data_IF_722657919547
#
_entry.id   IF_722657919547
#
_cell.length_a   1.000
_cell.length_b   1.000
_cell.length_c   1.000
_cell.angle_alpha   90.00
_cell.angle_beta   90.00
_cell.angle_gamma   90.00
#
_symmetry.space_group_name_H-M   'P 1'
#
loop_
_entity.id
_entity.type
_entity.pdbx_description
1 polymer ?
#
# COMPACT_ATOMS: atom_id res chain seq x y z
N UNK A 1 -3.81 29.60 29.24
CA UNK A 1 -5.29 29.42 28.77
C UNK A 1 -4.99 28.08 28.43
N UNK A 2 -5.31 26.95 29.69
CA UNK A 2 -4.86 25.56 29.10
C UNK A 2 -6.11 24.66 27.89
N UNK A 3 -5.38 24.65 26.69
CA UNK A 3 -6.32 23.81 25.61
C UNK A 3 -7.07 23.22 26.46
N UNK A 4 -8.71 23.11 25.60
CA UNK A 4 -9.97 22.02 26.12
C UNK A 4 -8.74 20.57 25.66
N UNK A 5 -9.65 19.63 26.25
CA UNK A 5 -9.13 18.58 25.76
C UNK A 5 -9.29 17.92 24.26
N UNK A 6 -10.51 18.41 24.22
CA UNK A 6 -11.00 18.23 22.10
C UNK A 6 -10.14 19.14 21.04
N UNK A 7 -9.71 20.03 21.78
CA UNK A 7 -8.94 21.05 20.50
C UNK A 7 -7.79 20.05 20.83
N UNK A 8 -7.03 19.37 21.84
CA UNK A 8 -5.83 19.00 21.57
C UNK A 8 -5.93 17.68 20.57
N UNK A 9 -7.06 17.18 20.76
CA UNK A 9 -7.23 15.73 19.85
C UNK A 9 -7.09 16.43 18.60
N UNK A 10 -8.24 17.07 18.08
CA UNK A 10 -8.83 17.56 16.83
C UNK A 10 -7.15 18.23 16.28
N UNK A 11 -6.32 18.97 16.96
CA UNK A 11 -4.85 19.22 16.42
C UNK A 11 -4.33 18.22 16.21
N UNK A 12 -4.08 17.16 17.01
CA UNK A 12 -3.07 15.97 16.35
C UNK A 12 -3.31 15.34 15.36
N UNK A 13 -4.80 14.88 15.01
CA UNK A 13 -5.33 14.49 13.79
C UNK A 13 -5.12 15.34 12.79
N UNK A 14 -5.24 16.76 12.35
CA UNK A 14 -5.00 17.71 11.45
C UNK A 14 -3.33 17.60 11.29
N UNK A 15 -2.43 17.45 12.37
CA UNK A 15 -1.29 17.20 12.13
C UNK A 15 -0.89 15.43 11.84
N UNK A 16 -1.36 14.66 11.54
CA UNK A 16 -1.16 13.48 11.18
C UNK A 16 -1.49 13.42 9.50
N UNK A 17 -2.99 14.37 9.56
CA UNK A 17 -3.16 14.12 7.82
C UNK A 17 -2.26 14.92 7.21
N UNK A 18 -1.39 15.70 7.89
CA UNK A 18 -0.34 16.72 7.11
C UNK A 18 1.07 15.89 7.27
N UNK A 19 0.87 15.40 8.24
CA UNK A 19 2.59 14.07 8.46
C UNK A 19 2.25 13.60 6.88
N UNK A 20 1.56 12.32 6.71
CA UNK A 20 0.86 11.66 5.98
C UNK A 20 1.37 12.00 4.36
N UNK A 21 0.62 13.11 4.13
CA UNK A 21 0.62 14.20 2.54
C UNK A 21 2.14 14.10 2.32
N UNK A 22 3.14 14.93 2.84
CA UNK A 22 3.87 15.93 3.37
C UNK A 22 5.29 14.97 3.34
N UNK A 23 5.49 13.95 4.03
CA UNK A 23 6.48 13.46 4.42
C UNK A 23 7.02 11.89 3.72
N UNK A 24 6.21 11.59 2.67
CA UNK A 24 6.54 9.79 2.18
C UNK A 24 8.22 10.36 1.47
N UNK A 25 8.43 9.15 1.62
CA UNK A 25 9.88 8.69 1.37
C UNK A 25 9.29 8.19 -0.14
N UNK A 26 9.57 8.13 -0.98
CA UNK A 26 9.55 7.69 -2.14
C UNK A 26 10.60 7.02 -3.10
N UNK A 27 10.47 5.48 -3.32
CA UNK A 27 11.36 4.87 -3.68
C UNK A 27 10.62 3.85 -5.32
N UNK A 28 11.45 4.26 -6.34
CA UNK A 28 11.21 3.35 -7.34
C UNK A 28 11.10 1.88 -7.38
N UNK A 29 10.26 0.99 -7.71
CA UNK A 29 10.18 -0.11 -7.34
C UNK A 29 10.76 -1.17 -8.38
N UNK A 30 11.69 -1.97 -8.32
CA UNK A 30 11.94 -2.77 -9.49
C UNK A 30 11.14 -3.84 -9.36
N UNK A 31 10.72 -4.21 -10.48
CA UNK A 31 9.50 -5.71 -10.38
C UNK A 31 10.55 -7.04 -10.92
N UNK A 32 11.64 -6.47 -11.56
CA UNK A 32 12.41 -7.77 -12.14
C UNK A 32 13.27 -8.39 -10.92
N UNK A 33 14.02 -7.25 -9.94
CA UNK A 33 14.45 -7.74 -9.03
C UNK A 33 13.74 -8.01 -7.11
N UNK A 34 14.44 -8.71 -6.48
CA UNK A 34 14.07 -9.01 -4.92
C UNK A 34 14.64 -8.26 -3.93
N UNK A 35 16.17 -7.49 -4.80
CA UNK A 35 15.99 -6.61 -3.75
C UNK A 35 16.28 -5.30 -3.48
N UNK A 36 15.50 -4.64 -4.50
CA UNK A 36 15.53 -3.20 -4.43
C UNK A 36 15.06 -2.60 -2.86
N UNK A 37 14.09 -3.53 -2.55
CA UNK A 37 13.67 -2.62 -1.23
C UNK A 37 15.11 -2.39 -0.07
N UNK A 38 15.77 -3.73 0.16
CA UNK A 38 17.08 -3.17 0.87
C UNK A 38 18.10 -2.27 0.06
N UNK A 39 18.04 -2.32 -0.92
CA UNK A 39 19.34 -1.37 -1.54
C UNK A 39 19.26 -0.05 -1.55
N UNK A 40 17.56 0.26 -1.48
CA UNK A 40 17.25 1.40 -1.11
C UNK A 40 17.07 1.99 0.34
N UNK A 41 17.17 1.01 1.22
CA UNK A 41 17.28 1.20 2.74
C UNK A 41 15.89 1.58 3.26
N UNK A 42 14.70 0.78 2.62
CA UNK A 42 13.22 1.20 3.22
C UNK A 42 13.72 0.57 5.00
N UNK A 43 13.14 1.06 5.70
CA UNK A 43 13.50 1.12 7.43
C UNK A 43 12.46 -0.41 7.42
N UNK A 44 13.10 -0.83 8.39
CA UNK A 44 12.33 -2.31 8.88
C UNK A 44 11.66 -1.72 10.30
N UNK A 45 10.62 -0.71 9.93
CA UNK A 45 9.91 -0.55 10.83
C UNK A 45 8.72 -0.11 10.90
N UNK A 46 7.58 0.01 11.50
CA UNK A 46 5.72 -0.22 11.65
C UNK A 46 5.74 1.25 10.84
N UNK A 47 4.89 1.75 9.73
CA UNK A 47 4.50 2.82 9.06
C UNK A 47 3.26 2.33 8.08
N UNK A 48 2.92 3.91 7.44
CA UNK A 48 1.66 4.06 6.01
C UNK A 48 2.93 4.09 5.21
N UNK A 49 1.97 3.21 4.05
CA UNK A 49 2.80 2.99 2.58
C UNK A 49 1.31 3.24 1.68
N UNK A 50 1.65 3.54 0.27
CA UNK A 50 0.97 3.57 -0.94
C UNK A 50 2.17 3.53 -2.09
N UNK A 51 1.49 3.26 -2.96
CA UNK A 51 2.01 2.77 -4.63
C UNK A 51 1.18 3.65 -5.63
N UNK A 52 2.36 3.99 -6.12
CA UNK A 52 2.08 4.85 -7.36
C UNK A 52 1.90 3.84 -8.57
N UNK A 53 1.47 4.38 -9.55
CA UNK A 53 2.13 3.97 -11.09
C UNK A 53 1.48 5.12 -11.87
N UNK A 54 2.15 4.88 -13.33
CA UNK A 54 1.88 5.20 -14.45
C UNK A 54 0.75 4.56 -14.99
N UNK A 55 0.65 3.06 -14.71
CA UNK A 55 -0.23 2.23 -15.75
C UNK A 55 -1.76 3.25 -15.89
N UNK A 56 -1.78 3.06 -17.07
CA UNK A 56 -3.33 3.62 -17.13
C UNK A 56 -4.36 2.23 -16.63
N UNK A 57 -5.72 2.51 -16.02
CA UNK A 57 -6.79 2.00 -15.65
C UNK A 57 -6.99 0.79 -16.46
N UNK A 58 -6.74 0.81 -17.63
CA UNK A 58 -7.40 -0.22 -18.81
C UNK A 58 -6.12 -1.03 -18.69
N UNK A 59 -4.90 -1.11 -18.16
CA UNK A 59 -3.43 -2.18 -18.55
C UNK A 59 -4.03 -2.80 -16.58
N UNK A 60 -4.59 -2.37 -16.13
CA UNK A 60 -5.00 -2.85 -14.79
C UNK A 60 -6.10 -3.90 -14.78
N UNK A 61 -7.15 -3.49 -15.56
CA UNK A 61 -8.25 -4.02 -15.66
C UNK A 61 -7.95 -5.38 -16.28
N UNK A 62 -7.09 -5.41 -17.20
CA UNK A 62 -6.97 -6.57 -18.33
C UNK A 62 -5.70 -7.45 -17.77
N UNK A 63 -5.66 -7.31 -16.50
CA UNK A 63 -4.43 -8.19 -15.49
C UNK A 63 -4.92 -9.83 -15.65
N UNK A 64 -4.11 -10.90 -15.94
CA UNK A 64 -4.14 -11.75 -15.98
C UNK A 64 -3.45 -12.42 -14.63
N UNK A 65 -4.38 -12.91 -13.55
CA UNK A 65 -3.83 -13.98 -12.64
C UNK A 65 -2.77 -14.92 -12.96
N UNK A 66 -1.59 -14.77 -12.74
CA UNK A 66 -0.71 -15.53 -12.82
C UNK A 66 -0.86 -17.40 -12.44
N UNK A 67 -1.31 -17.13 -11.08
CA UNK A 67 -1.48 -18.67 -10.96
C UNK A 67 -2.36 -18.51 -10.19
N UNK A 68 -3.51 -19.76 -9.79
CA UNK A 68 -4.56 -19.52 -8.75
C UNK A 68 -4.18 -20.40 -7.37
N UNK A 69 -3.28 -21.50 -7.78
CA UNK A 69 -3.28 -22.72 -6.78
C UNK A 69 -1.26 -22.57 -6.79
N UNK A 70 -1.36 -23.36 -5.42
CA UNK A 70 0.53 -23.77 -5.43
C UNK A 70 0.49 -25.18 -5.01
N UNK A 71 1.60 -25.88 -5.08
CA UNK A 71 1.68 -26.95 -3.66
C UNK A 71 2.99 -26.21 -2.34
N UNK A 72 2.52 -26.89 -1.42
CA UNK A 72 2.69 -26.44 -0.15
C UNK A 72 3.95 -27.30 -0.29
N UNK A 73 5.07 -27.04 1.38
CA UNK A 73 6.23 -27.83 1.21
C UNK A 73 5.63 -29.45 1.94
N UNK A 74 4.92 -29.13 2.28
CA UNK A 74 3.77 -30.23 2.76
C UNK A 74 3.15 -31.55 1.52
N UNK A 75 3.03 -31.12 0.86
CA UNK A 75 3.04 -31.42 -0.97
C UNK A 75 1.52 -30.90 -0.71
N UNK A 76 0.23 -30.49 0.04
CA UNK A 76 -0.95 -30.06 0.11
C UNK A 76 -0.62 -29.16 -1.01
N UNK A 77 -2.14 -28.83 -1.53
CA UNK A 77 -2.61 -27.72 -2.55
C UNK A 77 -3.18 -26.67 -1.44
N UNK A 78 -2.92 -25.30 -2.06
CA UNK A 78 -3.63 -24.53 -1.65
C UNK A 78 -3.78 -23.54 -2.27
N UNK A 79 -4.52 -22.47 -2.28
CA UNK A 79 -5.07 -21.59 -3.04
C UNK A 79 -4.05 -20.51 -2.92
N UNK A 80 -3.52 -19.43 -4.12
CA UNK A 80 -2.78 -18.45 -3.98
C UNK A 80 -3.58 -17.18 -2.97
N UNK A 81 -3.21 -16.34 -2.29
CA UNK A 81 -3.29 -15.42 -1.69
C UNK A 81 -3.14 -14.02 -2.41
N UNK A 82 -2.43 -13.67 -3.40
CA UNK A 82 -2.10 -12.57 -4.00
C UNK A 82 -3.37 -11.61 -4.60
N UNK A 83 -3.24 -10.71 -4.46
CA UNK A 83 -4.54 -9.99 -5.13
C UNK A 83 -4.80 -9.59 -6.44
N UNK A 84 -5.98 -9.69 -6.76
CA UNK A 84 -6.88 -10.34 -8.01
C UNK A 84 -6.86 -8.31 -8.49
N UNK A 85 -5.87 -8.09 -9.37
CA UNK A 85 -5.71 -7.09 -9.46
C UNK A 85 -6.52 -6.63 -10.76
N UNK A 86 -7.16 -7.07 -11.76
CA UNK A 86 -8.41 -7.00 -12.86
C UNK A 86 -9.75 -6.88 -11.94
N UNK A 87 -9.64 -7.54 -11.24
CA UNK A 87 -11.51 -7.92 -10.66
C UNK A 87 -11.57 -6.58 -9.26
N UNK A 88 -10.04 -5.84 -9.16
CA UNK A 88 -10.12 -5.05 -8.35
C UNK A 88 -9.61 -3.26 -9.01
N UNK A 89 -9.50 -3.55 -10.33
CA UNK A 89 -9.43 -2.08 -11.20
C UNK A 89 -11.23 -2.05 -11.75
N UNK A 90 -11.36 -3.44 -12.06
CA UNK A 90 -12.89 -3.61 -12.62
C UNK A 90 -14.31 -2.53 -12.06
N UNK A 91 -13.90 -2.41 -10.87
CA UNK A 91 -14.78 -1.61 -9.82
C UNK A 91 -14.70 0.06 -10.10
N UNK A 92 -13.68 0.39 -11.08
CA UNK A 92 -13.54 1.46 -11.48
C UNK A 92 -15.11 2.14 -12.53
N UNK A 93 -15.51 3.11 -11.81
CA UNK A 93 -16.64 3.85 -12.62
C UNK A 93 -16.59 5.34 -12.83
N UNK A 94 -17.00 5.50 -13.83
CA UNK A 94 -16.98 7.01 -13.83
C UNK A 94 -18.00 8.38 -13.40
N UNK A 95 -18.50 7.56 -12.66
CA UNK A 95 -19.78 8.15 -11.59
C UNK A 95 -19.30 8.18 -10.54
N UNK A 96 -17.94 7.85 -10.15
CA UNK A 96 -17.36 7.67 -8.38
C UNK A 96 -15.73 8.17 -8.99
N UNK A 97 -15.80 8.59 -9.85
CA UNK A 97 -14.21 9.04 -10.98
C UNK A 97 -13.43 9.66 -9.22
N UNK A 98 -14.42 10.46 -8.85
CA UNK A 98 -13.54 11.74 -7.77
C UNK A 98 -13.63 11.00 -6.81
N UNK A 99 -14.17 9.49 -6.24
CA UNK A 99 -13.86 8.84 -5.35
C UNK A 99 -13.11 7.93 -5.33
N UNK A 100 -12.58 7.75 -6.77
CA UNK A 100 -10.88 6.84 -6.78
C UNK A 100 -9.90 7.25 -6.76
N UNK A 101 -8.69 6.90 -6.26
CA UNK A 101 -7.28 6.86 -6.60
C UNK A 101 -6.89 6.32 -7.74
N UNK A 102 -6.30 6.91 -8.81
CA UNK A 102 -5.77 6.03 -9.97
C UNK A 102 -4.46 6.73 -10.59
N UNK A 103 -3.57 7.41 -9.55
CA UNK A 103 -2.45 7.39 -9.05
C UNK A 103 -1.77 6.84 -7.87
N UNK A 104 -2.16 7.05 -7.10
CA UNK A 104 -1.52 5.79 -5.82
C UNK A 104 -2.64 4.74 -6.11
N UNK A 105 -2.28 3.97 -6.35
CA UNK A 105 -3.23 3.13 -6.84
C UNK A 105 -3.72 1.96 -5.54
N UNK A 106 -2.89 1.90 -4.31
CA UNK A 106 -2.88 0.89 -3.31
C UNK A 106 -2.73 1.47 -1.83
N UNK A 107 -3.01 1.52 -0.95
CA UNK A 107 -2.80 2.01 -0.04
C UNK A 107 -2.61 1.27 1.16
N UNK A 108 -2.31 1.12 2.44
CA UNK A 108 -1.51 0.02 3.57
C UNK A 108 -1.24 0.16 4.25
N UNK A 109 -0.87 -0.24 5.47
CA UNK A 109 -0.17 -0.20 6.94
C UNK A 109 0.55 -1.50 6.79
N UNK A 110 1.93 -1.27 7.69
CA UNK A 110 2.70 -2.76 7.90
C UNK A 110 3.43 -2.35 9.63
N UNK A 111 3.53 -3.54 9.70
CA UNK A 111 4.36 -3.76 11.13
C UNK A 111 6.11 -3.03 10.49
N UNK A 112 6.26 -3.99 9.03
CA UNK A 112 7.36 -4.17 8.87
C UNK A 112 7.73 -3.45 7.66
N UNK A 113 8.26 -2.38 7.33
CA UNK A 113 8.04 -1.34 5.42
C UNK A 113 8.70 -2.17 4.77
N UNK A 114 9.77 -2.16 5.26
CA UNK A 114 10.69 -3.46 4.41
C UNK A 114 10.23 -4.49 3.40
N UNK A 115 9.52 -5.40 4.62
CA UNK A 115 9.28 -6.36 4.39
C UNK A 115 7.98 -7.01 3.42
N UNK A 116 6.92 -5.39 3.97
CA UNK A 116 5.79 -5.04 2.82
C UNK A 116 6.33 -4.80 1.65
N UNK A 117 7.38 -3.99 1.16
CA UNK A 117 7.77 -3.71 0.28
C UNK A 117 8.01 -4.51 -0.68
N UNK A 118 8.78 -5.72 -0.25
CA UNK A 118 9.63 -7.11 -1.30
C UNK A 118 8.36 -7.52 -1.32
N UNK A 119 7.33 -7.86 -0.50
CA UNK A 119 5.93 -8.33 -0.73
C UNK A 119 5.06 -8.00 -1.59
N UNK A 120 5.14 -6.31 -1.53
CA UNK A 120 4.43 -5.81 -2.84
C UNK A 120 5.38 -6.36 -4.47
N UNK A 121 6.56 -6.42 -4.34
CA UNK A 121 6.84 -7.02 -5.97
C UNK A 121 6.85 -8.53 -6.26
N UNK A 122 7.75 -9.05 -5.32
CA UNK A 122 7.66 -10.99 -5.63
C UNK A 122 7.39 -11.54 -4.08
N UNK A 123 5.90 -11.72 -3.67
CA UNK A 123 5.55 -12.27 -2.22
C UNK A 123 5.60 -14.30 -2.36
N UNK A 124 5.92 -14.51 -1.13
CA UNK A 124 5.31 -15.86 -0.98
C UNK A 124 3.67 -15.95 -1.70
N UNK A 125 3.69 -17.16 -1.85
CA UNK A 125 1.99 -17.00 -2.58
C UNK A 125 1.29 -17.34 -1.32
N UNK A 126 1.03 -17.47 0.01
CA UNK A 126 0.59 -17.54 0.72
C UNK A 126 0.30 -16.04 1.20
N UNK A 127 1.00 -15.18 0.69
CA UNK A 127 0.85 -13.76 1.60
C UNK A 127 -0.32 -12.41 0.40
N UNK A 128 -1.26 -12.43 1.34
CA UNK A 128 -1.54 -11.43 0.16
C UNK A 128 -1.78 -9.86 -0.14
N UNK A 129 -0.50 -9.57 -1.05
CA UNK A 129 -0.08 -8.61 -1.11
C UNK A 129 -0.11 -8.39 -2.96
N UNK A 130 0.37 -7.15 -3.59
CA UNK A 130 0.08 -7.16 -5.02
C UNK A 130 0.53 -7.92 -6.30
N UNK A 131 1.99 -8.40 -5.58
CA UNK A 131 2.70 -9.41 -6.38
C UNK A 131 2.90 -8.71 -8.05
N UNK A 132 2.80 -7.46 -7.85
CA UNK A 132 3.36 -7.08 -9.44
C UNK A 132 4.22 -7.14 -9.91
N UNK A 133 5.77 -8.27 -9.19
CA UNK A 133 6.55 -8.99 -10.41
C UNK A 133 5.97 -9.78 -10.92
N UNK A 134 4.65 -10.35 -10.72
CA UNK A 134 4.64 -11.85 -11.37
C UNK A 134 3.18 -11.21 -12.65
N UNK A 135 3.46 -10.07 -13.13
CA UNK A 135 2.73 -9.72 -14.21
C UNK A 135 3.72 -8.98 -15.03
N UNK A 136 3.93 -9.80 -16.02
CA UNK A 136 5.08 -9.21 -17.21
C UNK A 136 4.35 -7.54 -17.68
N UNK A 137 3.50 -7.22 -17.95
CA UNK A 137 3.31 -6.52 -18.44
C UNK A 137 3.13 -5.55 -18.13
N UNK A 138 2.75 -5.21 -16.46
CA UNK A 138 2.98 -4.46 -15.30
C UNK A 138 4.85 -3.74 -15.43
N UNK A 139 5.44 -4.72 -15.52
CA UNK A 139 7.05 -4.27 -15.75
C UNK A 139 6.92 -2.94 -16.77
N UNK A 140 6.19 -2.71 -17.82
CA UNK A 140 6.43 -1.26 -18.81
C UNK A 140 6.30 -0.56 -17.97
N UNK A 141 5.73 -0.29 -17.12
CA UNK A 141 5.28 0.77 -16.20
C UNK A 141 5.63 1.17 -15.16
N UNK A 142 5.91 2.74 -14.98
CA UNK A 142 6.68 3.07 -13.62
C UNK A 142 5.75 2.57 -12.47
N UNK A 143 6.77 1.90 -11.29
CA UNK A 143 5.90 1.72 -9.81
C UNK A 143 6.78 2.66 -8.86
N UNK A 144 6.49 2.89 -7.36
CA UNK A 144 6.95 3.75 -6.72
C UNK A 144 5.93 3.29 -5.36
N UNK A 145 6.99 2.77 -4.75
CA UNK A 145 6.35 2.35 -3.10
C UNK A 145 6.80 4.11 -2.23
N UNK A 146 5.91 4.16 -1.95
CA UNK A 146 6.03 5.90 -0.62
C UNK A 146 5.45 5.07 0.32
N UNK A 147 6.11 5.70 1.46
CA UNK A 147 6.30 5.26 2.86
C UNK A 147 6.09 6.36 3.90
N UNK A 148 5.85 6.10 4.94
CA UNK A 148 5.83 7.36 6.24
C UNK A 148 6.23 6.38 7.19
N UNK A 149 6.99 6.34 8.44
CA UNK A 149 7.11 5.88 9.58
C UNK A 149 6.60 6.13 10.38
N UNK A 150 5.91 5.24 11.24
CA UNK A 150 5.35 5.58 12.35
C UNK A 150 6.09 6.62 13.19
N UNK A 151 7.06 6.35 13.82
CA UNK A 151 7.74 6.91 14.48
C UNK A 151 8.31 8.22 14.38
N UNK A 152 8.05 8.64 13.09
CA UNK A 152 7.84 9.91 12.84
C UNK A 152 7.40 11.23 13.20
N UNK A 153 6.06 10.41 13.25
CA UNK A 153 4.88 10.96 13.72
C UNK A 153 4.36 11.24 15.63
N UNK A 154 4.48 9.76 15.80
CA UNK A 154 4.28 9.63 17.47
C UNK A 154 5.60 8.79 17.70
N UNK A 155 6.75 8.70 18.11
CA UNK A 155 7.17 7.79 19.22
C UNK A 155 6.14 7.12 20.52
N UNK A 156 6.60 5.55 20.70
CA UNK A 156 6.20 5.46 21.56
C UNK A 156 4.65 5.25 21.90
N UNK A 157 3.73 5.45 20.54
CA UNK A 157 2.50 5.22 20.65
C UNK A 157 2.11 4.01 21.39
N UNK A 158 1.19 4.35 22.73
CA UNK A 158 0.81 3.00 23.04
C UNK A 158 -0.34 1.99 22.89
N UNK A 159 -0.83 2.27 21.18
CA UNK A 159 -1.47 1.86 20.78
C UNK A 159 -1.23 1.79 19.52
N UNK A 160 0.01 1.04 19.00
CA UNK A 160 0.47 1.15 17.66
C UNK A 160 -0.51 0.63 16.41
N UNK A 161 -1.35 -0.08 16.70
CA UNK A 161 -2.17 -0.84 15.88
C UNK A 161 -3.19 0.38 15.51
N UNK A 162 -3.94 0.82 16.47
CA UNK A 162 -4.81 1.89 16.20
C UNK A 162 -4.52 2.50 15.52
N UNK A 163 -3.25 3.49 15.63
CA UNK A 163 -2.74 4.38 14.81
C UNK A 163 -2.44 4.32 13.73
N UNK A 164 -1.75 3.21 13.45
CA UNK A 164 -1.54 2.79 11.73
C UNK A 164 -3.33 2.56 11.11
N UNK A 165 -4.14 2.27 11.61
CA UNK A 165 -5.40 1.98 10.64
C UNK A 165 -5.77 3.52 11.19
N UNK A 166 -5.93 4.09 11.90
CA UNK A 166 -6.77 5.48 12.07
C UNK A 166 -5.78 6.35 10.76
N UNK A 167 -4.52 6.07 11.06
CA UNK A 167 -3.61 6.91 9.88
C UNK A 167 -4.01 6.41 7.88
N UNK A 168 -4.12 4.84 7.92
CA UNK A 168 -4.39 4.74 6.37
C UNK A 168 -6.11 5.03 6.42
N UNK A 169 -7.19 5.24 7.16
CA UNK A 169 -8.23 5.54 6.65
C UNK A 169 -8.19 7.16 6.74
N UNK A 170 -7.77 8.09 7.43
CA UNK A 170 -7.60 9.11 7.22
C UNK A 170 -6.69 9.53 5.57
N UNK A 171 -5.78 8.81 5.28
CA UNK A 171 -4.93 9.30 4.15
C UNK A 171 -6.10 8.70 3.09
N UNK A 172 -6.83 7.79 2.99
CA UNK A 172 -7.74 7.38 2.34
C UNK A 172 -9.06 8.01 1.99
N UNK A 173 -9.31 8.76 3.05
CA UNK A 173 -10.51 10.05 3.41
C UNK A 173 -9.92 11.71 2.41
N UNK A 174 -8.35 11.51 2.24
CA UNK A 174 -8.31 12.82 1.92
C UNK A 174 -7.67 12.54 0.02
N UNK A 175 -7.33 11.39 0.09
CA UNK A 175 -6.55 10.95 -1.40
C UNK A 175 -7.77 10.63 -2.34
N UNK A 176 -8.81 10.04 -1.85
CA UNK A 176 -9.59 9.00 -2.73
C UNK A 176 -9.09 7.45 -2.33
N UNK A 177 -10.58 6.53 -2.88
CA UNK A 177 -10.04 5.10 -2.45
C UNK A 177 -9.44 4.83 -3.43
N UNK A 178 -7.68 4.45 -3.36
CA UNK A 178 -6.92 3.83 -4.08
C UNK A 178 -7.69 2.51 -5.19
N UNK A 179 -7.96 2.51 -6.07
CA UNK A 179 -8.34 1.55 -7.35
C UNK A 179 -8.24 -0.11 -6.55
N UNK A 180 -6.49 -0.31 -6.52
CA UNK A 180 -6.76 -1.62 -6.29
C UNK A 180 -6.40 -2.17 -4.88
N UNK A 181 -6.60 -1.14 -3.87
CA UNK A 181 -7.57 -1.27 -2.01
C UNK A 181 -8.81 -1.88 -2.15
N UNK A 182 -8.59 -2.62 -1.41
CA UNK A 182 -10.20 -3.42 -1.13
C UNK A 182 -11.19 -2.52 -0.62
N UNK A 183 -12.38 -2.44 -0.79
CA UNK A 183 -13.56 -1.57 -0.34
C UNK A 183 -13.85 -1.83 0.86
#
# INVERSE_FOLDING_TARGET
MKKTPEKVVRQQLLDLAKHLDQLANRVPMNLAGDRWHVAAKIPRTPGWYFIETDAPVEILQRQHRPQTRYTQKNGKEADVKIYDISGSAARYADDLKDCWNIEQVYSGLASNLQDRAREHTLPDLGTAALALGLYPELRNYAWTFCYVEMQRFLPNASCPKMLLRLGEQMWRGMNGWPLLSRA
#
